data_IF_075459669049
#
_entry.id   IF_075459669049
#
_cell.length_a   1.000
_cell.length_b   1.000
_cell.length_c   1.000
_cell.angle_alpha   90.00
_cell.angle_beta   90.00
_cell.angle_gamma   90.00
#
_symmetry.space_group_name_H-M   'P 1'
#
loop_
_entity.id
_entity.type
_entity.pdbx_description
1 polymer ?
#
# COMPACT_ATOMS: atom_id res chain seq x y z
N UNK A 1 7.85 -3.28 19.70
CA UNK A 1 7.80 -2.07 18.76
C UNK A 1 6.02 -1.71 18.79
N UNK A 2 6.12 -0.78 17.91
CA UNK A 2 4.92 0.04 17.70
C UNK A 2 3.40 -1.54 17.62
N UNK A 3 3.99 -2.29 16.75
CA UNK A 3 2.84 -3.46 16.47
C UNK A 3 2.70 -3.97 17.92
N UNK A 4 3.66 -4.45 18.57
CA UNK A 4 3.45 -5.00 20.03
C UNK A 4 2.66 -4.54 20.79
N UNK A 5 2.78 -3.32 21.27
CA UNK A 5 2.42 -1.89 21.46
C UNK A 5 0.83 -2.08 21.08
N UNK A 6 0.53 -2.07 19.86
CA UNK A 6 -0.68 -1.92 19.39
C UNK A 6 -1.42 -3.01 19.37
N UNK A 7 -1.45 -4.37 19.70
CA UNK A 7 -1.57 -5.69 19.93
C UNK A 7 -2.42 -5.23 21.72
N UNK A 8 -1.20 -5.03 22.55
CA UNK A 8 -1.50 -5.37 23.65
C UNK A 8 -2.81 -4.26 24.20
N UNK A 9 -2.54 -2.96 23.53
CA UNK A 9 -3.86 -1.55 23.44
C UNK A 9 -5.20 -2.20 22.38
N UNK A 10 -5.28 -3.44 21.77
CA UNK A 10 -6.38 -3.68 21.29
C UNK A 10 -6.25 -3.10 20.13
N UNK A 11 -5.33 -1.92 19.49
CA UNK A 11 -5.34 -1.45 19.14
C UNK A 11 -4.82 -1.45 17.13
N UNK A 12 -4.18 -2.42 17.23
CA UNK A 12 -3.50 -2.79 15.87
C UNK A 12 -4.54 -2.71 14.74
N UNK A 13 -5.38 -2.52 14.29
CA UNK A 13 -6.35 -2.15 13.34
C UNK A 13 -6.77 -0.68 13.23
N UNK A 14 -5.47 0.36 14.22
CA UNK A 14 -6.27 1.63 13.58
C UNK A 14 -4.37 2.33 13.09
N UNK A 15 -3.36 1.05 13.54
CA UNK A 15 -2.15 1.57 12.64
C UNK A 15 -2.07 1.26 11.55
N UNK A 16 -1.83 2.49 10.49
CA UNK A 16 -1.77 2.17 8.87
C UNK A 16 -0.67 2.52 8.32
N UNK A 17 -0.15 1.68 7.78
CA UNK A 17 1.49 1.72 7.37
C UNK A 17 1.12 2.25 6.04
N UNK A 18 2.20 2.95 5.35
CA UNK A 18 2.37 3.53 3.77
C UNK A 18 3.14 1.91 3.18
N UNK A 19 2.25 1.73 1.95
CA UNK A 19 3.16 0.57 0.98
C UNK A 19 2.90 1.25 0.03
N UNK A 20 3.44 0.55 -1.37
CA UNK A 20 3.47 1.04 -2.48
C UNK A 20 2.90 0.46 -3.40
N UNK A 21 2.92 0.64 -4.88
CA UNK A 21 2.31 -0.52 -5.87
C UNK A 21 3.11 -1.05 -6.54
N UNK A 22 3.27 -2.39 -5.60
CA UNK A 22 4.49 -3.01 -6.01
C UNK A 22 3.85 -4.97 -5.93
N UNK A 23 2.99 -5.14 -6.37
CA UNK A 23 2.00 -6.29 -6.74
C UNK A 23 2.10 -6.82 -5.06
N UNK A 24 3.12 -7.72 -4.33
CA UNK A 24 2.83 -8.50 -3.22
C UNK A 24 3.74 -7.81 -2.03
N UNK A 25 5.24 -7.12 -2.51
CA UNK A 25 6.14 -6.90 -1.88
C UNK A 25 5.52 -6.09 -0.86
N UNK A 26 5.05 -4.58 -0.75
CA UNK A 26 4.89 -4.26 0.58
C UNK A 26 3.74 -4.90 1.21
N UNK A 27 2.44 -5.47 0.90
CA UNK A 27 1.67 -6.25 1.29
C UNK A 27 2.63 -7.31 2.56
N UNK A 28 3.07 -8.30 1.74
CA UNK A 28 4.48 -9.13 2.68
C UNK A 28 4.98 -8.79 3.30
N UNK A 29 5.66 -7.44 3.61
CA UNK A 29 6.54 -7.23 4.55
C UNK A 29 5.25 -6.29 5.39
N UNK A 30 4.65 -6.02 5.58
CA UNK A 30 3.67 -5.47 6.36
C UNK A 30 3.14 -6.35 7.08
N UNK A 31 2.23 -7.53 6.35
CA UNK A 31 1.92 -8.56 7.39
C UNK A 31 2.73 -9.29 7.93
N UNK A 32 4.01 -9.69 7.71
CA UNK A 32 4.91 -10.28 8.39
C UNK A 32 5.25 -9.13 9.39
N UNK A 33 5.73 -8.03 9.19
CA UNK A 33 5.54 -7.44 10.21
C UNK A 33 4.78 -7.21 11.59
N UNK A 34 3.54 -7.80 11.15
CA UNK A 34 2.29 -7.68 11.90
C UNK A 34 1.33 -6.40 11.67
N UNK A 35 1.38 -6.16 10.65
CA UNK A 35 0.39 -4.75 10.35
C UNK A 35 -1.10 -5.66 9.93
N UNK A 36 -1.97 -4.59 9.54
CA UNK A 36 -3.69 -4.93 9.67
C UNK A 36 -3.50 -4.25 8.78
N UNK A 37 -3.13 -2.70 8.54
CA UNK A 37 -3.93 -2.31 7.11
C UNK A 37 -2.77 -1.14 6.39
N UNK A 38 -2.60 -1.15 5.07
CA UNK A 38 -2.00 -0.67 4.40
C UNK A 38 -2.71 0.63 3.62
N UNK A 39 -1.89 1.27 3.50
CA UNK A 39 -2.15 2.78 2.60
C UNK A 39 -1.25 2.39 1.78
N UNK A 40 -1.91 2.78 0.03
CA UNK A 40 -0.91 2.40 -1.03
C UNK A 40 -0.72 3.84 -1.37
N UNK A 41 0.84 4.08 -1.33
CA UNK A 41 1.19 5.38 -2.90
C UNK A 41 1.24 5.19 -3.95
N UNK A 42 0.29 5.92 -5.03
CA UNK A 42 -0.17 5.55 -6.16
C UNK A 42 -0.10 6.89 -7.03
N UNK A 43 0.23 7.42 -7.94
CA UNK A 43 0.88 8.27 -8.72
C UNK A 43 -0.73 9.27 -9.63
N UNK A 44 -1.27 9.67 -8.85
CA UNK A 44 -2.45 10.77 -9.27
C UNK A 44 -2.22 11.81 -10.45
N UNK A 45 -0.88 11.83 -10.88
CA UNK A 45 -0.48 12.65 -12.06
C UNK A 45 -0.02 11.97 -13.52
N UNK A 46 -0.20 12.45 -14.52
CA UNK A 46 0.55 11.64 -15.47
C UNK A 46 1.98 11.82 -15.99
N UNK A 47 2.30 13.21 -15.50
CA UNK A 47 3.49 13.50 -15.23
C UNK A 47 4.39 12.84 -14.33
N UNK A 48 4.34 12.69 -13.44
CA UNK A 48 4.76 11.77 -11.96
C UNK A 48 4.89 10.18 -12.95
N UNK A 49 3.73 10.01 -13.11
CA UNK A 49 3.56 8.37 -13.71
C UNK A 49 4.90 8.35 -15.07
N UNK A 50 4.66 9.16 -16.73
CA UNK A 50 5.49 8.80 -16.46
C UNK A 50 7.16 9.36 -16.68
N UNK A 51 7.37 10.10 -15.77
CA UNK A 51 8.81 10.93 -15.41
C UNK A 51 9.55 9.73 -14.17
N UNK A 52 8.32 8.97 -13.69
CA UNK A 52 8.81 8.31 -12.39
C UNK A 52 8.97 6.60 -12.77
N UNK A 53 7.73 6.84 -12.91
CA UNK A 53 7.77 4.96 -13.73
C UNK A 53 7.69 4.71 -14.95
N UNK A 54 7.32 5.68 -15.72
CA UNK A 54 7.59 5.37 -17.45
C UNK A 54 6.34 4.16 -17.48
N UNK A 55 5.32 4.33 -16.94
CA UNK A 55 3.98 3.66 -17.41
C UNK A 55 3.28 4.20 -17.97
N UNK A 56 2.10 3.50 -18.88
CA UNK A 56 1.13 4.48 -19.53
C UNK A 56 -0.50 4.18 -18.15
N UNK A 57 -1.49 4.99 -18.13
CA UNK A 57 -2.19 4.96 -16.94
C UNK A 57 -2.80 3.56 -17.33
N UNK A 58 -3.37 2.89 -18.04
CA UNK A 58 -3.54 1.33 -17.58
C UNK A 58 -2.50 0.18 -17.22
N UNK A 59 -1.21 0.47 -17.42
CA UNK A 59 -0.62 -0.17 -16.90
C UNK A 59 -0.36 -0.07 -15.26
N UNK A 60 -1.00 1.25 -14.71
CA UNK A 60 -0.54 1.50 -13.59
C UNK A 60 -1.93 1.43 -12.93
N UNK A 61 -3.01 1.49 -13.31
CA UNK A 61 -3.97 1.11 -12.93
C UNK A 61 -4.48 -0.68 -12.75
N UNK A 62 -3.35 -1.61 -13.76
CA UNK A 62 -3.79 -2.78 -13.76
C UNK A 62 -2.56 -2.86 -12.09
N UNK A 63 -1.68 -2.79 -12.22
CA UNK A 63 -0.69 -2.89 -11.14
C UNK A 63 -1.23 -2.23 -9.56
N UNK A 64 -2.17 -1.62 -9.37
CA UNK A 64 -3.16 -1.18 -8.87
C UNK A 64 -3.89 -1.91 -8.15
N UNK A 65 -4.47 -2.53 -9.05
CA UNK A 65 -5.47 -3.26 -8.96
C UNK A 65 -4.86 -4.71 -8.38
N UNK A 66 -3.61 -5.57 -8.96
CA UNK A 66 -3.15 -6.20 -8.93
C UNK A 66 -2.48 -6.36 -7.31
N UNK A 67 -2.33 -5.06 -6.66
CA UNK A 67 -1.99 -4.97 -5.58
C UNK A 67 -2.51 -5.10 -3.98
N UNK A 68 -3.81 -4.28 -4.87
CA UNK A 68 -4.85 -4.01 -4.02
C UNK A 68 -5.76 -5.68 -4.07
N UNK A 69 -5.86 -6.92 -4.78
CA UNK A 69 -6.16 -8.15 -4.80
C UNK A 69 -5.54 -9.01 -3.58
N UNK A 70 -3.99 -8.35 -3.45
CA UNK A 70 -3.75 -9.40 -2.40
C UNK A 70 -4.09 -9.42 -0.95
N UNK A 71 -4.29 -7.90 -0.40
CA UNK A 71 -4.81 -7.56 1.19
C UNK A 71 -6.16 -6.77 0.96
N UNK A 72 -5.69 -6.72 2.63
CA UNK A 72 -7.02 -5.24 3.17
C UNK A 72 -6.22 -4.28 3.08
N UNK A 73 -6.60 -3.37 1.38
CA UNK A 73 -5.86 -1.55 1.33
C UNK A 73 -7.24 -1.16 1.92
N UNK A 74 -6.87 -0.21 2.97
CA UNK A 74 -8.45 0.98 2.95
C UNK A 74 -8.36 1.38 1.47
N UNK A 75 -7.60 2.51 1.23
CA UNK A 75 -7.23 3.02 0.44
C UNK A 75 -6.04 3.77 -0.53
N UNK A 76 -6.37 4.08 -1.78
CA UNK A 76 -5.01 4.61 -2.43
C UNK A 76 -4.98 6.07 -2.29
N UNK A 77 -3.81 6.43 -1.63
CA UNK A 77 -2.95 8.02 -1.60
C UNK A 77 -2.71 8.48 -2.51
N UNK A 78 -3.18 9.64 -3.48
CA UNK A 78 -2.43 9.84 -4.87
C UNK A 78 -1.83 11.22 -4.22
N UNK A 79 -0.37 11.04 -5.06
CA UNK A 79 0.56 12.11 -5.59
C UNK A 79 0.74 12.49 -6.76
#
# INVERSE_FOLDING_TARGET
EIIDWANKANCVEKIEILGFVDKTESVDWIYNFGGKVMNILSKGSIKHLKNQLRKTKEQHAQDIKETVAVGKVLLPVFI
#
